data_IF_897096526558
#
_entry.id   IF_897096526558
#
_cell.length_a   1.000
_cell.length_b   1.000
_cell.length_c   1.000
_cell.angle_alpha   90.00
_cell.angle_beta   90.00
_cell.angle_gamma   90.00
#
_symmetry.space_group_name_H-M   'P 1'
#
loop_
_entity.id
_entity.type
_entity.pdbx_description
1 polymer ?
#
# COMPACT_ATOMS: atom_id res chain seq x y z
N UNK A 1 3.03 23.50 -14.33
CA UNK A 1 2.93 24.06 -13.07
C UNK A 1 4.24 24.71 -12.58
N UNK A 2 4.17 25.73 -11.42
CA UNK A 2 5.59 25.88 -11.19
C UNK A 2 5.19 24.77 -9.33
N UNK A 3 6.19 23.92 -9.47
CA UNK A 3 6.31 22.80 -8.05
C UNK A 3 7.06 23.56 -7.12
N UNK A 4 7.91 24.45 -7.13
CA UNK A 4 8.66 24.95 -6.36
C UNK A 4 8.00 26.49 -5.85
N UNK A 5 8.29 27.00 -4.52
CA UNK A 5 7.42 28.02 -4.01
C UNK A 5 9.25 28.43 -3.17
N UNK A 6 9.56 29.92 -3.41
CA UNK A 6 10.74 30.41 -2.60
C UNK A 6 9.76 31.20 -1.58
N UNK A 7 10.53 30.73 -0.29
CA UNK A 7 10.10 31.15 1.00
C UNK A 7 11.42 32.01 1.57
N UNK A 8 10.43 33.54 2.08
CA UNK A 8 11.30 34.09 2.80
C UNK A 8 10.93 34.60 4.29
N UNK A 9 11.95 34.47 5.38
CA UNK A 9 11.59 34.39 6.74
C UNK A 9 12.35 35.69 7.13
N UNK A 10 11.56 36.46 8.58
CA UNK A 10 12.24 37.24 9.45
C UNK A 10 13.54 36.78 9.73
N UNK A 11 14.36 35.59 9.92
CA UNK A 11 16.21 35.66 10.01
C UNK A 11 16.66 35.52 8.32
N UNK A 12 16.01 35.84 7.59
CA UNK A 12 16.51 35.76 6.41
C UNK A 12 17.12 34.69 5.67
N UNK A 13 16.55 33.61 6.05
CA UNK A 13 16.47 32.23 5.42
C UNK A 13 15.48 31.93 4.00
N UNK A 14 16.53 31.90 2.59
CA UNK A 14 15.45 31.63 1.81
C UNK A 14 15.49 30.31 1.46
N UNK A 15 14.26 29.60 1.48
CA UNK A 15 14.18 28.27 1.25
C UNK A 15 13.59 28.18 0.15
N UNK A 16 13.37 27.36 -0.72
CA UNK A 16 12.82 26.23 -2.02
C UNK A 16 11.96 25.47 -1.32
N UNK A 17 10.78 24.92 -1.57
CA UNK A 17 9.78 24.67 -0.82
C UNK A 17 8.86 24.19 -2.09
N UNK A 18 8.39 22.66 -2.06
CA UNK A 18 7.48 22.17 -2.94
C UNK A 18 6.69 22.56 -2.25
N UNK A 19 5.22 22.77 -3.32
CA UNK A 19 3.58 22.86 -2.88
C UNK A 19 3.17 22.32 -1.47
N UNK A 20 3.45 20.96 -1.22
CA UNK A 20 2.99 20.31 -0.58
C UNK A 20 4.11 20.92 1.44
N UNK A 21 5.29 21.12 1.16
CA UNK A 21 6.22 21.93 1.99
C UNK A 21 5.94 22.94 2.54
N UNK A 22 5.04 24.14 1.41
CA UNK A 22 4.96 25.34 1.63
C UNK A 22 3.24 25.12 2.09
N UNK A 23 2.74 24.62 2.10
CA UNK A 23 1.36 24.22 2.66
C UNK A 23 1.51 23.90 4.14
N UNK A 24 2.20 22.83 4.80
CA UNK A 24 2.50 22.75 5.95
C UNK A 24 3.30 23.70 6.66
N UNK A 25 4.25 24.34 5.93
CA UNK A 25 4.68 25.81 6.60
C UNK A 25 3.55 26.91 6.79
N UNK A 26 2.82 27.03 5.87
CA UNK A 26 1.30 27.82 6.00
C UNK A 26 0.39 27.52 7.27
N UNK A 27 0.51 26.38 7.57
CA UNK A 27 -0.40 25.60 9.20
C UNK A 27 -0.27 26.10 9.87
N UNK A 28 1.49 26.91 10.25
CA UNK A 28 1.82 27.53 11.70
C UNK A 28 2.31 29.15 11.29
N UNK A 29 2.50 29.73 9.40
CA UNK A 29 2.99 30.44 9.53
C UNK A 29 4.22 30.89 10.21
N UNK A 30 5.22 29.43 10.22
CA UNK A 30 6.80 29.62 10.58
C UNK A 30 7.40 29.30 9.26
N UNK A 31 8.78 29.57 9.38
CA UNK A 31 9.83 28.74 8.65
C UNK A 31 10.20 27.56 8.96
N UNK A 32 10.10 26.26 8.13
CA UNK A 32 10.28 25.19 8.46
C UNK A 32 11.90 25.05 8.73
N UNK A 33 12.50 26.06 8.94
CA UNK A 33 14.17 25.59 8.84
C UNK A 33 14.68 26.44 10.37
N UNK A 34 13.57 27.53 10.96
CA UNK A 34 14.20 28.11 11.97
C UNK A 34 12.93 28.47 13.09
N UNK A 35 11.67 28.22 12.56
CA UNK A 35 10.27 28.85 13.30
C UNK A 35 10.20 29.91 13.09
N UNK A 36 11.02 31.08 12.53
CA UNK A 36 10.31 32.60 12.54
C UNK A 36 9.42 32.62 11.35
N UNK A 37 8.52 33.94 11.51
CA UNK A 37 7.69 34.49 10.65
C UNK A 37 7.75 34.35 9.20
N UNK A 38 7.21 33.84 8.67
CA UNK A 38 7.37 33.56 6.74
C UNK A 38 6.83 35.28 6.47
N UNK A 39 8.05 35.90 5.54
CA UNK A 39 7.55 37.60 5.51
C UNK A 39 7.54 37.68 4.12
N UNK A 40 8.13 36.74 2.88
CA UNK A 40 8.02 36.61 1.55
C UNK A 40 7.52 35.63 0.90
N UNK A 41 6.71 35.39 0.08
CA UNK A 41 6.84 34.02 -0.88
C UNK A 41 6.18 34.35 -2.25
N UNK A 42 7.11 33.52 -2.82
CA UNK A 42 6.81 33.83 -4.72
C UNK A 42 6.77 32.79 -4.89
N UNK A 43 5.95 32.05 -6.07
CA UNK A 43 4.61 33.12 -6.35
C UNK A 43 3.78 33.45 -4.67
N UNK A 44 3.32 34.64 -5.30
CA UNK A 44 3.09 35.11 -3.63
C UNK A 44 1.24 34.64 -3.95
N UNK A 45 0.49 34.19 -5.03
CA UNK A 45 -0.95 33.75 -5.08
C UNK A 45 -0.33 32.51 -5.59
N UNK A 46 -1.78 31.57 -5.09
CA UNK A 46 -2.08 30.13 -5.40
C UNK A 46 -3.41 29.75 -6.02
N UNK A 47 -3.96 28.73 -6.12
CA UNK A 47 -5.17 28.29 -6.13
C UNK A 47 -5.63 26.83 -4.93
N UNK A 48 -6.41 27.30 -4.04
CA UNK A 48 -6.85 26.25 -3.16
C UNK A 48 -8.21 25.91 -3.94
N UNK A 49 -8.29 24.32 -3.25
CA UNK A 49 -9.54 24.02 -3.48
C UNK A 49 -9.79 23.53 -2.51
N UNK A 50 -11.43 23.14 -2.09
CA UNK A 50 -12.40 22.29 -1.03
C UNK A 50 -12.46 21.37 -1.58
N UNK A 51 -11.86 19.75 -1.61
CA UNK A 51 -12.41 18.90 -1.78
C UNK A 51 -13.75 18.15 -2.05
N UNK A 52 -14.41 18.94 -0.38
CA UNK A 52 -15.87 18.46 -0.22
C UNK A 52 -16.94 18.91 -1.10
N UNK A 53 -16.85 20.41 -1.55
CA UNK A 53 -17.55 21.13 -2.12
C UNK A 53 -16.91 21.77 -3.64
N UNK A 54 -16.25 21.51 -4.26
CA UNK A 54 -14.95 21.83 -5.36
C UNK A 54 -15.11 23.31 -5.40
N UNK A 55 -15.24 23.76 -4.28
CA UNK A 55 -15.32 25.38 -4.42
C UNK A 55 -13.75 25.72 -4.67
N UNK A 56 -13.16 26.39 -5.46
CA UNK A 56 -11.78 27.06 -5.77
C UNK A 56 -11.83 28.09 -5.78
N UNK A 57 -10.55 28.77 -5.40
CA UNK A 57 -10.39 30.31 -5.43
C UNK A 57 -8.98 30.57 -5.53
N UNK A 58 -8.41 31.65 -6.75
CA UNK A 58 -7.04 31.74 -6.08
C UNK A 58 -7.14 33.34 -5.37
N UNK A 59 -6.00 33.37 -4.36
CA UNK A 59 -6.07 34.62 -3.64
C UNK A 59 -4.22 34.30 -2.92
N UNK A 60 -3.74 35.67 -2.32
CA UNK A 60 -2.65 35.49 -1.76
C UNK A 60 -2.32 34.46 -0.73
N UNK A 61 -0.97 34.20 -0.39
CA UNK A 61 -0.47 33.70 0.26
C UNK A 61 -1.14 33.51 2.28
N UNK A 62 -1.33 34.82 2.37
CA UNK A 62 -1.74 35.03 3.59
C UNK A 62 -2.86 34.89 3.71
N UNK A 63 -3.69 35.33 2.54
CA UNK A 63 -5.17 34.94 2.86
C UNK A 63 -5.05 33.29 2.77
N UNK A 64 -4.66 32.57 2.07
CA UNK A 64 -4.95 31.28 2.20
C UNK A 64 -4.36 30.84 3.53
N UNK A 65 -2.86 31.21 3.71
CA UNK A 65 -2.85 30.84 5.54
C UNK A 65 -3.68 30.66 6.25
N UNK A 66 -4.40 31.87 6.18
CA UNK A 66 -6.11 31.92 7.21
C UNK A 66 -7.31 30.97 6.77
N UNK A 67 -7.65 30.89 5.37
CA UNK A 67 -8.16 29.80 5.07
C UNK A 67 -8.25 28.22 5.58
N UNK A 68 -6.74 27.73 5.63
CA UNK A 68 -6.30 26.49 5.51
C UNK A 68 -6.54 26.79 7.34
N UNK A 69 -6.59 27.37 8.08
CA UNK A 69 -6.89 27.37 9.44
C UNK A 69 -8.25 27.61 9.60
N UNK A 70 -8.67 28.59 8.80
CA UNK A 70 -10.79 28.85 9.30
C UNK A 70 -11.01 27.33 8.26
N UNK A 71 -10.74 26.85 7.58
CA UNK A 71 -11.61 25.59 6.79
C UNK A 71 -12.61 26.65 5.56
N UNK A 72 -12.85 25.51 4.80
CA UNK A 72 -14.00 26.13 3.49
C UNK A 72 -15.16 27.12 4.06
N UNK A 73 -14.92 27.89 3.54
CA UNK A 73 -16.52 29.15 3.53
C UNK A 73 -17.54 28.65 2.78
N UNK A 74 -17.95 27.41 2.40
CA UNK A 74 -18.96 27.26 1.73
C UNK A 74 -19.66 25.85 2.80
N UNK A 75 -18.57 25.19 3.18
CA UNK A 75 -18.37 24.09 4.20
C UNK A 75 -19.02 24.44 5.54
N UNK A 76 -18.51 25.81 5.76
CA UNK A 76 -18.31 25.86 7.53
C UNK A 76 -17.92 25.08 8.42
N UNK A 77 -17.11 25.77 9.50
CA UNK A 77 -16.32 25.04 10.35
C UNK A 77 -16.67 23.58 11.21
N UNK A 78 -17.38 22.96 11.04
CA UNK A 78 -17.74 22.32 11.57
C UNK A 78 -17.43 20.54 11.14
N UNK A 79 -16.20 20.68 10.13
CA UNK A 79 -16.09 19.31 9.75
C UNK A 79 -14.88 18.37 11.65
N UNK A 80 -15.20 17.44 11.88
CA UNK A 80 -14.87 17.27 12.71
C UNK A 80 -13.24 16.02 12.49
N UNK A 81 -12.92 16.32 11.22
CA UNK A 81 -11.60 15.95 10.84
C UNK A 81 -10.93 16.63 9.49
N UNK A 82 -9.57 16.83 9.61
CA UNK A 82 -8.85 17.58 8.46
C UNK A 82 -9.50 18.66 7.52
N UNK A 83 -8.39 19.59 7.80
CA UNK A 83 -9.11 20.38 6.63
C UNK A 83 -9.19 20.36 5.26
N UNK A 84 -10.77 20.07 4.74
CA UNK A 84 -11.18 19.96 3.14
C UNK A 84 -10.53 20.75 2.49
N UNK A 85 -9.52 21.55 2.74
CA UNK A 85 -9.04 23.09 1.90
C UNK A 85 -7.86 22.78 2.01
N UNK A 86 -7.40 22.83 -0.03
CA UNK A 86 -5.68 21.82 0.02
C UNK A 86 -5.09 22.69 -1.03
N UNK A 87 -4.33 23.29 -0.99
CA UNK A 87 -3.16 24.09 -2.39
C UNK A 87 -3.09 23.10 -3.34
N UNK A 88 -3.53 23.58 -4.82
CA UNK A 88 -3.98 22.65 -5.41
C UNK A 88 -2.94 22.19 -6.44
N UNK A 89 -2.75 21.02 -6.56
CA UNK A 89 -1.34 20.25 -6.53
C UNK A 89 -0.42 19.81 -5.42
N UNK A 90 -0.61 20.38 -4.46
CA UNK A 90 -0.13 19.54 -2.95
C UNK A 90 -0.73 18.33 -2.96
N UNK A 91 0.44 17.71 -2.32
CA UNK A 91 0.50 16.37 -1.40
C UNK A 91 -1.01 16.01 -1.16
N UNK A 92 -1.39 17.04 0.24
CA UNK A 92 -2.46 17.24 0.68
C UNK A 92 -3.62 17.07 -0.03
N UNK A 93 -3.67 18.46 -0.91
CA UNK A 93 -4.83 17.72 -2.44
C UNK A 93 -4.60 16.86 -2.87
N UNK A 94 -3.41 15.94 -3.01
CA UNK A 94 -3.97 14.75 -4.22
C UNK A 94 -5.10 13.55 -3.40
N UNK A 95 -4.03 13.75 -2.04
CA UNK A 95 -4.61 12.38 -0.68
C UNK A 95 -6.26 13.04 -0.97
N UNK A 96 -6.49 13.95 -0.53
CA UNK A 96 -7.78 14.66 -0.42
C UNK A 96 -8.88 14.09 -1.60
N UNK A 97 -8.37 14.52 -3.31
CA UNK A 97 -9.14 14.25 -4.10
C UNK A 97 -8.83 12.46 -4.47
N UNK A 98 -8.03 12.07 -4.08
CA UNK A 98 -8.12 10.24 -3.97
C UNK A 98 -8.57 9.87 -2.92
N UNK A 99 -9.10 10.29 -1.91
CA UNK A 99 -9.90 9.48 -1.03
C UNK A 99 -11.75 10.02 -1.38
N UNK A 100 -11.94 11.35 -1.87
CA UNK A 100 -12.80 11.58 -2.78
C UNK A 100 -13.56 10.60 -3.42
N UNK A 101 -12.88 10.79 -4.76
CA UNK A 101 -13.42 10.40 -5.96
C UNK A 101 -13.01 8.79 -6.40
N UNK A 102 -11.74 8.04 -5.66
CA UNK A 102 -11.36 6.77 -5.93
C UNK A 102 -12.19 5.53 -5.30
N UNK A 103 -12.73 4.57 -6.60
CA UNK A 103 -13.47 3.60 -6.65
C UNK A 103 -12.92 2.69 -5.21
N UNK A 104 -12.93 2.69 -4.15
CA UNK A 104 -12.75 1.48 -3.35
C UNK A 104 -13.57 0.03 -3.40
N UNK A 105 -12.63 -1.10 -3.88
CA UNK A 105 -13.69 -2.12 -3.63
C UNK A 105 -13.35 -2.77 -2.28
N UNK A 106 -14.93 -2.88 -1.82
CA UNK A 106 -14.84 -3.13 -0.52
C UNK A 106 -14.50 -4.83 -0.38
N UNK A 107 -13.96 -5.32 0.97
CA UNK A 107 -13.49 -6.37 0.76
C UNK A 107 -14.31 -7.17 0.75
N UNK A 108 -15.74 -6.80 1.34
CA UNK A 108 -16.96 -7.56 1.28
C UNK A 108 -17.56 -7.92 0.18
N UNK A 109 -17.41 -7.47 -0.97
CA UNK A 109 -17.58 -7.56 -2.16
C UNK A 109 -17.24 -8.53 -2.92
N UNK A 110 -15.77 -9.05 -2.62
CA UNK A 110 -14.86 -10.40 -3.03
C UNK A 110 -15.16 -11.33 -2.23
N UNK A 111 -16.21 -11.58 -1.20
CA UNK A 111 -16.35 -12.59 -0.23
C UNK A 111 -17.93 -13.09 -1.05
N UNK A 112 -17.67 -14.74 -0.65
CA UNK A 112 -18.96 -15.34 -1.74
C UNK A 112 -20.14 -15.43 -0.42
N UNK A 113 -21.15 -14.94 -0.73
CA UNK A 113 -22.48 -14.94 0.03
C UNK A 113 -22.66 -16.08 1.04
N UNK A 114 -22.61 -16.93 0.18
CA UNK A 114 -22.38 -18.57 0.75
C UNK A 114 -21.68 -18.92 1.75
N UNK A 115 -20.28 -18.31 1.65
CA UNK A 115 -19.29 -19.28 2.08
C UNK A 115 -17.73 -18.04 2.59
N UNK A 116 -18.54 -17.88 3.63
CA UNK A 116 -17.85 -16.69 4.32
C UNK A 116 -16.05 -16.92 4.82
N UNK A 117 -15.62 -18.20 4.25
CA UNK A 117 -14.57 -18.71 4.79
C UNK A 117 -13.85 -18.71 3.58
N UNK A 118 -14.36 -18.59 2.57
CA UNK A 118 -13.97 -18.51 0.82
C UNK A 118 -14.21 -16.78 0.62
N UNK A 119 -12.62 -16.89 0.22
CA UNK A 119 -12.17 -15.35 -0.72
C UNK A 119 -11.42 -15.44 -2.09
N UNK A 120 -11.96 -15.06 -3.12
CA UNK A 120 -11.67 -15.11 -4.93
C UNK A 120 -10.45 -14.30 -4.72
N UNK A 121 -9.94 -13.99 -3.84
CA UNK A 121 -8.73 -13.15 -4.28
C UNK A 121 -7.24 -13.68 -3.06
N UNK A 122 -6.14 -13.63 -4.03
CA UNK A 122 -4.84 -13.76 -3.07
C UNK A 122 -4.30 -12.27 -3.12
N UNK A 123 -3.19 -12.60 -2.27
CA UNK A 123 -2.29 -11.06 -1.79
C UNK A 123 -1.24 -11.33 -1.70
N UNK A 124 -0.26 -10.87 -2.67
CA UNK A 124 1.50 -10.54 -2.22
C UNK A 124 1.73 -9.61 -1.26
N UNK A 125 1.80 -9.83 0.13
CA UNK A 125 1.85 -8.69 0.79
C UNK A 125 3.46 -8.45 0.88
N UNK A 126 3.93 -7.21 1.25
CA UNK A 126 5.36 -6.92 0.85
C UNK A 126 5.67 -5.48 1.79
N UNK A 127 7.18 -5.23 2.18
CA UNK A 127 7.36 -4.30 2.65
C UNK A 127 7.49 -3.13 1.72
N UNK A 128 7.09 -2.01 2.33
CA UNK A 128 6.71 -0.39 1.68
C UNK A 128 8.27 -0.26 0.46
N UNK A 129 9.18 -0.79 0.67
CA UNK A 129 10.26 -0.78 -0.21
C UNK A 129 10.33 -1.62 -1.44
N UNK A 130 9.45 -2.64 -0.48
CA UNK A 130 9.53 -3.87 -2.17
C UNK A 130 8.14 -3.28 -3.23
N UNK A 131 7.05 -3.19 -2.09
CA UNK A 131 6.16 -2.90 -2.98
C UNK A 131 6.60 -1.55 -4.13
N UNK A 132 6.99 -0.35 -3.42
CA UNK A 132 7.69 0.66 -4.71
C UNK A 132 8.63 0.22 -5.39
N UNK A 133 9.70 -0.87 -5.15
CA UNK A 133 9.88 -1.57 -6.56
C UNK A 133 9.48 -2.36 -7.11
N UNK A 134 7.98 -3.00 -7.23
CA UNK A 134 7.38 -3.57 -7.66
C UNK A 134 6.39 -2.45 -8.85
N UNK A 135 5.71 -1.74 -8.08
CA UNK A 135 5.04 -0.64 -9.06
C UNK A 135 6.79 0.03 -9.75
N UNK A 136 7.33 0.35 -9.45
CA UNK A 136 8.40 1.07 -10.21
C UNK A 136 8.84 -0.06 -11.64
N UNK A 137 9.36 -1.27 -11.47
CA UNK A 137 9.52 -2.10 -12.37
C UNK A 137 8.57 -2.88 -13.27
N UNK A 138 7.28 -2.76 -12.72
CA UNK A 138 6.43 -3.58 -12.94
C UNK A 138 6.53 -5.21 -12.62
N UNK A 139 7.61 -5.71 -11.64
CA UNK A 139 7.44 -7.01 -11.85
C UNK A 139 7.50 -7.53 -9.85
N UNK A 140 6.81 -8.63 -9.92
CA UNK A 140 7.12 -9.22 -8.41
C UNK A 140 8.21 -10.55 -8.23
N UNK A 141 9.27 -10.36 -7.90
CA UNK A 141 10.99 -11.01 -8.26
C UNK A 141 10.26 -12.34 -7.49
N UNK A 142 10.35 -13.76 -8.02
CA UNK A 142 10.71 -14.61 -7.17
C UNK A 142 12.03 -14.85 -6.61
N UNK A 143 11.11 -15.19 -5.10
CA UNK A 143 12.10 -15.82 -3.86
C UNK A 143 12.52 -17.15 -3.78
N UNK A 144 13.50 -17.67 -3.54
CA UNK A 144 13.88 -18.94 -3.40
C UNK A 144 13.21 -19.23 -2.05
N UNK A 145 11.92 -20.68 -2.49
CA UNK A 145 11.29 -21.73 -1.55
C UNK A 145 11.96 -22.15 -0.69
N UNK A 146 11.97 -22.46 0.93
CA UNK A 146 12.56 -23.02 1.93
C UNK A 146 13.22 -24.56 1.74
N UNK A 147 12.19 -25.32 1.01
CA UNK A 147 12.17 -26.89 0.65
C UNK A 147 13.09 -27.08 -0.40
N UNK A 148 13.01 -26.24 -1.27
CA UNK A 148 13.93 -26.91 -2.42
C UNK A 148 14.98 -25.93 -3.05
N UNK A 149 14.32 -24.36 -2.70
CA UNK A 149 15.23 -23.57 -2.62
C UNK A 149 15.06 -22.78 -4.44
N UNK A 150 13.94 -23.72 -4.33
CA UNK A 150 13.66 -23.09 -6.14
C UNK A 150 12.78 -22.18 -6.19
N UNK A 151 12.74 -20.66 -6.88
CA UNK A 151 12.29 -19.64 -7.19
C UNK A 151 10.85 -19.98 -7.22
N UNK A 152 10.20 -18.70 -6.35
CA UNK A 152 8.56 -18.46 -6.39
C UNK A 152 8.02 -17.33 -5.71
N UNK A 153 7.01 -17.24 -6.43
CA UNK A 153 6.60 -15.95 -5.68
C UNK A 153 4.97 -16.19 -5.26
N UNK A 154 4.99 -15.88 -3.47
CA UNK A 154 4.12 -16.54 -2.57
C UNK A 154 2.94 -14.99 -2.85
N UNK A 155 1.67 -15.73 -2.58
CA UNK A 155 0.86 -14.76 -2.13
C UNK A 155 -0.17 -15.74 -0.75
N UNK A 156 -1.07 -15.11 -0.31
CA UNK A 156 -1.93 -15.25 0.86
C UNK A 156 -3.16 -15.21 0.55
N UNK A 157 -3.69 -15.87 0.72
CA UNK A 157 -5.38 -16.32 0.56
C UNK A 157 -5.83 -16.32 2.21
N UNK A 158 -6.57 -15.06 2.72
CA UNK A 158 -6.89 -14.83 3.81
C UNK A 158 -8.47 -13.57 3.39
N UNK A 159 -9.45 -13.75 4.54
CA UNK A 159 -10.32 -12.33 4.59
C UNK A 159 -9.08 -10.97 4.80
N UNK A 160 -9.39 -10.20 3.95
CA UNK A 160 -8.49 -8.74 4.93
C UNK A 160 -8.75 -8.64 6.48
N UNK A 161 -9.83 -8.83 6.80
CA UNK A 161 -10.46 -8.82 8.35
C UNK A 161 -9.43 -9.63 9.58
N UNK A 162 -8.96 -10.79 8.75
CA UNK A 162 -8.01 -11.42 9.66
C UNK A 162 -6.22 -11.26 9.33
N UNK A 163 -5.87 -10.18 8.65
CA UNK A 163 -4.59 -9.79 8.16
C UNK A 163 -3.67 -9.38 8.91
N UNK A 164 -3.93 -8.82 10.50
CA UNK A 164 -3.05 -8.03 11.15
C UNK A 164 -2.02 -8.82 11.52
N UNK A 165 -1.71 -10.17 11.39
CA UNK A 165 -0.46 -11.21 11.68
C UNK A 165 0.30 -11.59 10.70
N UNK A 166 -0.54 -11.26 9.63
CA UNK A 166 0.15 -11.77 8.09
C UNK A 166 1.12 -10.03 8.11
N UNK A 167 0.38 -9.05 7.65
CA UNK A 167 0.68 -7.56 7.41
C UNK A 167 2.41 -7.64 8.15
N UNK A 168 1.78 -7.75 9.88
CA UNK A 168 3.11 -7.91 11.02
C UNK A 168 4.29 -9.29 10.10
N UNK A 169 4.22 -9.82 9.74
CA UNK A 169 5.09 -10.97 8.98
C UNK A 169 5.37 -10.41 8.15
N UNK A 170 4.88 -9.99 6.86
CA UNK A 170 5.15 -9.52 5.28
C UNK A 170 5.37 -8.47 5.15
N UNK A 171 4.64 -7.01 6.21
CA UNK A 171 4.87 -6.14 5.23
C UNK A 171 3.16 -5.37 5.48
N UNK A 172 2.81 -4.19 5.40
CA UNK A 172 1.50 -3.99 6.00
C UNK A 172 0.78 -3.40 4.48
N UNK A 173 1.91 -3.60 3.24
CA UNK A 173 1.20 -3.68 1.76
C UNK A 173 1.24 -4.78 1.31
N UNK A 174 -0.12 -4.42 0.01
CA UNK A 174 -0.33 -6.07 -0.72
C UNK A 174 -0.63 -5.14 -2.09
N UNK A 175 -0.34 -6.03 -3.06
CA UNK A 175 -0.82 -6.56 -4.45
C UNK A 175 -2.19 -7.96 -4.57
N UNK A 176 -3.33 -7.41 -4.32
CA UNK A 176 -4.09 -8.56 -4.85
C UNK A 176 -4.42 -8.55 -6.17
N UNK A 177 -4.56 -10.02 -6.34
CA UNK A 177 -5.30 -11.02 -7.41
C UNK A 177 -6.41 -11.73 -7.70
N UNK A 178 -7.17 -11.32 -8.42
CA UNK A 178 -8.07 -13.00 -8.67
C UNK A 178 -6.90 -14.12 -8.68
N UNK A 179 -7.56 -15.28 -8.00
CA UNK A 179 -7.25 -16.35 -8.41
C UNK A 179 -7.20 -16.93 -9.87
N UNK A 180 -8.02 -16.52 -10.12
CA UNK A 180 -8.48 -16.71 -11.88
C UNK A 180 -6.65 -16.41 -12.43
N UNK A 181 -6.78 -15.44 -12.25
CA UNK A 181 -5.57 -14.62 -13.15
C UNK A 181 -4.35 -15.27 -12.71
N UNK A 182 -3.98 -15.48 -11.47
CA UNK A 182 -2.87 -16.69 -10.77
C UNK A 182 -2.73 -18.07 -11.07
N UNK A 183 -4.12 -18.45 -11.59
CA UNK A 183 -4.27 -20.01 -11.80
C UNK A 183 -3.89 -19.51 -13.68
N UNK A 184 -4.24 -18.58 -14.25
CA UNK A 184 -3.83 -18.53 -15.55
C UNK A 184 -2.41 -18.21 -15.83
N UNK A 185 -1.71 -17.50 -14.88
CA UNK A 185 -0.30 -17.06 -14.50
C UNK A 185 0.85 -18.35 -14.52
N UNK A 186 0.00 -20.18 -14.25
CA UNK A 186 0.65 -21.15 -13.34
C UNK A 186 0.87 -20.84 -11.81
N UNK A 187 0.11 -20.07 -11.56
CA UNK A 187 0.01 -20.44 -9.93
C UNK A 187 -0.82 -20.96 -9.19
N UNK A 188 -0.39 -21.96 -8.49
CA UNK A 188 -1.45 -22.96 -7.20
C UNK A 188 -0.85 -23.15 -5.94
N UNK A 189 -2.41 -23.40 -5.50
CA UNK A 189 -2.08 -23.67 -3.76
C UNK A 189 -1.24 -24.40 -3.96
N UNK A 190 -0.42 -23.94 -2.39
CA UNK A 190 0.76 -24.17 -1.78
C UNK A 190 0.86 -26.15 -1.08
N UNK A 191 1.31 -26.98 -1.24
CA UNK A 191 1.35 -28.08 -0.66
C UNK A 191 1.87 -28.71 0.18
N UNK A 192 1.06 -28.75 1.48
CA UNK A 192 2.35 -28.60 2.74
C UNK A 192 1.88 -30.29 2.78
N UNK A 193 3.54 -30.86 3.03
CA UNK A 193 3.71 -32.07 3.09
C UNK A 193 4.77 -32.40 4.65
N UNK A 194 4.15 -33.69 5.10
CA UNK A 194 5.06 -34.24 6.61
C UNK A 194 5.93 -34.44 6.03
N UNK A 195 6.52 -34.24 6.88
CA UNK A 195 8.53 -34.93 7.11
C UNK A 195 8.71 -36.47 6.44
N UNK A 196 7.59 -37.30 6.83
CA UNK A 196 7.84 -38.63 6.51
C UNK A 196 6.97 -38.64 4.97
N UNK A 197 5.97 -38.09 4.36
CA UNK A 197 5.76 -38.46 3.50
C UNK A 197 6.90 -37.34 1.71
N UNK A 198 7.40 -36.60 2.21
CA UNK A 198 8.52 -36.35 1.80
C UNK A 198 9.85 -36.93 2.09
N UNK A 199 10.46 -37.70 2.76
CA UNK A 199 11.15 -38.83 2.55
C UNK A 199 10.53 -40.28 2.10
N UNK A 200 9.38 -40.47 2.02
CA UNK A 200 8.79 -41.14 1.46
C UNK A 200 9.13 -41.34 -0.44
N UNK A 201 8.17 -39.94 -0.44
CA UNK A 201 8.67 -39.36 -2.21
C UNK A 201 10.34 -39.43 -2.74
N UNK A 202 10.70 -39.22 -1.78
CA UNK A 202 12.84 -39.18 -2.03
C UNK A 202 13.08 -40.58 -2.34
N UNK A 203 12.40 -41.13 -1.63
CA UNK A 203 12.86 -42.66 -1.70
C UNK A 203 12.00 -43.45 -3.32
N UNK A 204 10.71 -43.09 -3.29
CA UNK A 204 10.12 -43.07 -4.67
C UNK A 204 10.91 -42.77 -6.13
N UNK A 205 12.12 -41.84 -5.83
CA UNK A 205 12.82 -40.79 -7.16
C UNK A 205 12.57 -39.54 -6.96
N UNK A 206 11.59 -38.90 -5.69
CA UNK A 206 11.65 -37.59 -5.91
C UNK A 206 10.57 -37.09 -6.04
N UNK A 207 10.61 -35.62 -6.12
CA UNK A 207 9.61 -34.36 -7.22
C UNK A 207 10.13 -34.40 -8.23
N UNK A 208 8.93 -34.02 -8.94
CA UNK A 208 9.32 -33.53 -10.39
C UNK A 208 9.06 -32.01 -9.99
N UNK A 209 10.14 -31.36 -11.23
CA UNK A 209 10.66 -30.00 -11.06
C UNK A 209 9.48 -29.60 -11.13
N UNK A 210 8.49 -29.25 -11.76
CA UNK A 210 7.67 -28.83 -12.23
C UNK A 210 6.75 -28.26 -10.66
N UNK A 211 6.43 -29.01 -9.68
CA UNK A 211 5.71 -29.34 -8.40
C UNK A 211 6.42 -28.65 -7.04
N UNK A 212 7.94 -29.07 -7.45
CA UNK A 212 9.14 -28.03 -6.36
C UNK A 212 8.40 -26.52 -6.00
N UNK A 213 8.37 -25.53 -6.83
CA UNK A 213 7.94 -24.37 -6.22
C UNK A 213 6.75 -24.25 -5.22
N UNK A 214 5.58 -25.43 -5.61
CA UNK A 214 4.30 -25.56 -4.74
C UNK A 214 4.70 -26.28 -3.36
N UNK A 215 5.62 -26.93 -3.09
CA UNK A 215 5.91 -28.05 -2.11
C UNK A 215 6.26 -27.60 -1.03
N UNK A 216 5.86 -27.37 0.18
CA UNK A 216 5.83 -26.51 1.36
C UNK A 216 6.20 -28.07 2.45
N UNK A 217 6.98 -27.06 3.74
CA UNK A 217 7.04 -28.81 4.49
C UNK A 217 5.83 -28.43 5.68
N UNK A 218 5.50 -29.18 6.31
CA UNK A 218 3.91 -29.06 7.37
C UNK A 218 5.19 -29.73 8.61
N UNK A 219 4.49 -28.81 9.91
CA UNK A 219 5.46 -28.60 11.20
C UNK A 219 4.84 -27.97 12.02
N UNK A 220 3.99 -28.74 12.76
CA UNK A 220 3.23 -28.20 13.62
C UNK A 220 4.24 -28.22 15.24
N UNK A 221 4.18 -27.16 15.72
CA UNK A 221 5.28 -27.42 16.65
C UNK A 221 5.50 -28.20 18.00
N UNK A 222 3.68 -28.34 18.20
CA UNK A 222 3.27 -29.89 19.44
C UNK A 222 4.31 -31.14 18.16
N UNK A 223 4.08 -31.27 17.51
CA UNK A 223 4.41 -33.17 17.04
C UNK A 223 5.72 -32.96 16.20
N UNK A 224 6.44 -31.70 15.81
CA UNK A 224 7.29 -31.16 15.51
C UNK A 224 8.67 -31.94 16.05
N UNK A 225 9.75 -32.39 15.42
CA UNK A 225 10.61 -33.44 16.04
C UNK A 225 11.19 -32.28 16.80
N UNK A 226 11.91 -32.51 18.21
CA UNK A 226 12.40 -31.56 19.39
C UNK A 226 13.80 -30.50 18.99
N UNK A 227 14.40 -31.09 17.65
CA UNK A 227 15.66 -30.58 16.60
C UNK A 227 14.82 -29.74 15.87
N UNK A 228 13.80 -29.16 15.09
CA UNK A 228 13.16 -28.68 14.55
C UNK A 228 12.06 -27.25 15.33
N UNK A 229 11.84 -27.49 16.83
CA UNK A 229 10.74 -26.91 17.00
C UNK A 229 11.17 -25.11 17.05
N UNK A 230 12.13 -24.61 16.51
CA UNK A 230 12.31 -23.17 15.97
C UNK A 230 12.01 -22.89 14.64
N UNK A 231 10.90 -23.55 14.36
CA UNK A 231 10.22 -23.33 13.08
C UNK A 231 8.81 -23.07 13.45
N UNK A 232 7.95 -22.05 14.59
CA UNK A 232 6.38 -21.67 13.82
C UNK A 232 6.02 -21.92 12.36
N UNK A 233 5.30 -22.67 12.24
CA UNK A 233 4.37 -22.63 10.56
C UNK A 233 2.98 -22.62 11.28
N UNK A 234 2.53 -21.31 11.28
CA UNK A 234 1.25 -21.56 11.51
C UNK A 234 0.12 -21.74 10.71
N UNK A 235 -0.44 -22.68 10.72
CA UNK A 235 -1.25 -23.50 9.29
C UNK A 235 -3.09 -22.39 10.00
N UNK A 236 -3.48 -21.79 11.12
CA UNK A 236 -4.51 -22.24 11.58
C UNK A 236 -5.36 -20.91 10.82
N UNK A 237 -4.97 -20.30 9.70
CA UNK A 237 -6.16 -19.56 8.99
C UNK A 237 -5.45 -18.97 7.67
N UNK A 238 -4.03 -19.17 7.14
CA UNK A 238 -3.84 -18.66 6.22
C UNK A 238 -3.55 -20.33 4.67
N UNK A 239 -3.97 -19.59 3.21
CA UNK A 239 -3.62 -20.45 2.76
C UNK A 239 -2.35 -19.84 1.59
N UNK A 240 -1.35 -20.22 1.70
CA UNK A 240 -0.34 -19.73 0.80
C UNK A 240 -0.20 -20.24 -0.66
N UNK A 241 -0.64 -19.30 -1.83
CA UNK A 241 -0.59 -19.59 -3.12
C UNK A 241 0.86 -19.48 -3.62
N UNK A 242 1.43 -20.23 -4.68
CA UNK A 242 2.60 -20.03 -5.49
C UNK A 242 2.11 -19.80 -6.86
N UNK A 243 3.36 -18.89 -7.73
CA UNK A 243 3.74 -19.34 -8.93
C UNK A 243 5.30 -19.10 -8.74
N UNK A 244 5.75 -20.05 -9.78
CA UNK A 244 6.95 -20.66 -9.71
C UNK A 244 7.84 -20.13 -10.94
N UNK A 245 7.59 -18.54 -10.54
CA UNK A 245 8.63 -18.03 -11.20
C UNK A 245 8.21 -16.34 -11.21
N UNK A 246 8.98 -15.30 -11.39
CA UNK A 246 8.31 -13.95 -11.33
C UNK A 246 7.07 -13.60 -11.87
N UNK A 247 6.13 -12.70 -11.58
CA UNK A 247 4.67 -12.45 -11.92
C UNK A 247 5.39 -10.81 -12.47
N UNK A 248 4.50 -10.67 -13.52
CA UNK A 248 4.31 -9.53 -14.14
C UNK A 248 3.26 -8.35 -13.75
N UNK A 249 2.94 -7.84 -13.46
CA UNK A 249 1.31 -7.09 -12.62
C UNK A 249 0.61 -6.25 -14.22
N UNK A 250 1.22 -6.23 -14.72
CA UNK A 250 0.77 -5.85 -16.57
C UNK A 250 0.55 -7.11 -17.20
N UNK A 251 0.86 -8.47 -17.21
CA UNK A 251 0.45 -9.62 -17.54
C UNK A 251 -0.58 -10.56 -16.72
N UNK A 252 -0.04 -10.30 -15.67
CA UNK A 252 -1.44 -11.06 -14.62
C UNK A 252 -1.73 -9.73 -13.97
N UNK A 253 -3.18 -9.23 -14.40
CA UNK A 253 -3.45 -7.71 -13.92
C UNK A 253 -3.53 -8.11 -12.40
N UNK A 254 -3.47 -6.77 -11.36
CA UNK A 254 -3.90 -6.49 -10.20
C UNK A 254 -5.58 -6.16 -10.25
N UNK A 255 -5.86 -6.62 -8.94
CA UNK A 255 -7.67 -6.61 -9.04
C UNK A 255 -7.25 -5.27 -8.05
N UNK A 256 -6.28 -5.14 -7.38
CA UNK A 256 -6.09 -3.68 -6.70
C UNK A 256 -5.26 -3.85 -5.70
N UNK A 257 -4.83 -2.72 -4.67
CA UNK A 257 -3.99 -2.33 -4.30
C UNK A 257 -4.33 -2.40 -2.67
N UNK A 258 -3.71 -3.27 -1.64
CA UNK A 258 -3.70 -2.64 -0.16
C UNK A 258 -2.93 -1.85 0.58
N UNK A 259 -3.30 -0.79 1.40
CA UNK A 259 -2.45 -0.15 2.13
C UNK A 259 -2.40 -0.44 3.39
N UNK A 260 -1.89 0.05 4.80
CA UNK A 260 -2.00 0.26 5.70
C UNK A 260 -3.06 0.70 6.41
N UNK A 261 -3.99 0.42 7.33
CA UNK A 261 -5.07 1.32 7.76
C UNK A 261 -3.97 2.94 8.53
N UNK A 262 -4.30 4.09 7.83
CA UNK A 262 -4.07 5.20 8.22
C UNK A 262 -2.63 5.98 7.43
N UNK A 263 -1.87 6.84 7.18
CA UNK A 263 -1.23 7.14 7.11
C UNK A 263 -0.19 6.86 5.59
N UNK A 264 -1.49 6.20 4.63
CA UNK A 264 -0.85 5.16 3.49
C UNK A 264 0.01 6.25 2.48
N UNK A 265 -0.01 7.41 2.23
CA UNK A 265 0.67 8.08 1.29
C UNK A 265 1.56 8.71 2.39
N UNK A 266 1.79 8.72 3.35
CA UNK A 266 2.80 9.63 4.29
C UNK A 266 4.49 9.49 4.29
N UNK A 267 5.14 9.82 3.76
CA UNK A 267 6.38 9.92 4.14
C UNK A 267 6.86 9.76 2.17
N UNK A 268 8.74 9.63 2.16
CA UNK A 268 8.87 9.58 0.74
C UNK A 268 8.50 8.82 0.12
N UNK A 269 8.05 9.17 -1.59
CA UNK A 269 6.82 8.51 -2.58
C UNK A 269 5.74 8.63 -2.04
N UNK A 270 4.91 9.14 -1.29
CA UNK A 270 3.50 9.65 -0.92
C UNK A 270 2.86 9.97 -2.42
N UNK A 271 3.37 10.44 -3.04
CA UNK A 271 2.75 11.05 -4.26
C UNK A 271 3.00 9.92 -5.20
N UNK A 272 4.06 9.20 -5.54
CA UNK A 272 4.15 7.67 -6.26
C UNK A 272 2.58 7.37 -6.43
N UNK A 273 2.91 6.63 -4.69
CA UNK A 273 1.76 5.75 -4.27
C UNK A 273 -0.03 5.99 -4.69
N UNK A 274 -0.26 7.33 -4.67
CA UNK A 274 -1.17 7.94 -5.21
C UNK A 274 -1.69 7.74 -6.92
N UNK A 275 -0.21 7.78 -7.22
CA UNK A 275 -0.73 7.82 -9.01
C UNK A 275 -0.90 6.65 -8.91
N UNK A 276 -0.32 5.00 -8.10
CA UNK A 276 -0.49 4.07 -8.65
C UNK A 276 -1.76 3.67 -7.95
N UNK A 277 -2.21 3.49 -6.95
CA UNK A 277 -3.75 3.68 -6.46
C UNK A 277 -4.65 4.22 -7.39
N UNK A 278 -4.63 5.27 -7.90
CA UNK A 278 -5.16 5.87 -9.21
C UNK A 278 -5.32 4.45 -10.72
N UNK A 279 -4.29 3.94 -10.31
CA UNK A 279 -3.75 3.33 -11.49
C UNK A 279 -4.59 1.87 -11.11
N UNK A 280 -4.05 1.31 -10.23
CA UNK A 280 -4.81 -0.11 -10.41
C UNK A 280 -6.10 -0.39 -8.79
N UNK A 281 -6.87 0.55 -8.66
CA UNK A 281 -7.91 0.78 -7.66
C UNK A 281 -7.66 0.07 -6.27
N UNK A 282 -8.09 0.70 -5.26
CA UNK A 282 -7.87 0.30 -3.49
C UNK A 282 -8.86 -0.97 -3.37
N UNK A 283 -8.62 -2.06 -2.67
CA UNK A 283 -9.17 -2.55 -1.70
C UNK A 283 -9.10 -2.26 -0.35
N UNK A 284 -10.19 -2.28 0.47
CA UNK A 284 -10.30 -1.56 1.56
C UNK A 284 -11.67 -2.55 2.62
N UNK A 285 -11.21 -2.60 3.65
CA UNK A 285 -12.04 -3.36 5.07
C UNK A 285 -12.78 -1.97 4.88
N UNK A 286 -14.05 -2.37 4.76
CA UNK A 286 -15.09 -1.63 4.92
C UNK A 286 -15.82 -1.95 6.96
#
# INVERSE_FOLDING_TARGET
MQDEVTVKCEKQHTLKLSLSEFEEALEWDRCPKCGSKILEVEPDTFEVECVNCTWSEENDWQTISACLDQGCPRCGPELECDSPLHIIGSFYHKVAQYDACTNRIAATSLQRTSRADYWEVVIHFCEHKEFLSILKSGKIHACRTGLFGVPAVCFTETPLLLCEEIRRTHGDFGIAFQKSEIIRSGGNPAVYLQDSLIEAQKQMGGFCDDIKPFINILRIPSTAPKWSRKKKVDFLHEREWRVGDHVDPNTTKPLGLVFPEGKKFSGPYGSNLIEYAYKYDEIVER
#
